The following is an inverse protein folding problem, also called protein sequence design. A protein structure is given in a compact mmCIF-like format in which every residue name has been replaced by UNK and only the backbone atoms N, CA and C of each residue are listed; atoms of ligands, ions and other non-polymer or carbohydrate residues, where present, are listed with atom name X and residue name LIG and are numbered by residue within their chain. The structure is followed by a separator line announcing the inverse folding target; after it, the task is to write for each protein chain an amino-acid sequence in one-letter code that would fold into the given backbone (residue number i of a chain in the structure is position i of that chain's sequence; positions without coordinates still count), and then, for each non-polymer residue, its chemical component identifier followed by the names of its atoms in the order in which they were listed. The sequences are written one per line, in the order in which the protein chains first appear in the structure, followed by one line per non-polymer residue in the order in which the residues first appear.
data_IF_655806051417
#
_entry.id   IF_655806051417
#
_cell.length_a   1.000
_cell.length_b   1.000
_cell.length_c   1.000
_cell.angle_alpha   90.00
_cell.angle_beta   90.00
_cell.angle_gamma   90.00
#
_symmetry.space_group_name_H-M   'P 1'
#
loop_
_entity.id
_entity.type
_entity.pdbx_description
1 polymer ?
#
# COMPACT_ATOMS: atom_id res chain seq x y z
N UNK A 1 46.38 30.00 -14.48
CA UNK A 1 45.07 30.19 -14.60
C UNK A 1 44.34 29.29 -15.53
N UNK A 2 44.61 27.86 -15.44
CA UNK A 2 43.60 27.10 -16.10
C UNK A 2 41.90 27.31 -16.26
N UNK A 3 41.42 27.82 -17.06
CA UNK A 3 39.95 28.01 -17.22
C UNK A 3 39.86 26.80 -17.91
N UNK A 4 38.83 25.72 -17.95
CA UNK A 4 38.78 24.71 -18.32
C UNK A 4 37.20 25.08 -18.81
N UNK A 5 37.47 24.74 -20.41
CA UNK A 5 36.20 25.67 -21.36
C UNK A 5 35.26 23.87 -20.84
N UNK A 6 34.07 23.86 -20.42
CA UNK A 6 33.31 23.00 -19.82
C UNK A 6 32.89 23.23 -21.84
N UNK A 7 33.04 22.19 -22.26
CA UNK A 7 32.02 22.01 -23.60
C UNK A 7 30.61 21.97 -23.16
N UNK A 8 29.86 23.41 -23.67
CA UNK A 8 28.58 23.81 -22.92
C UNK A 8 27.83 22.52 -23.52
N UNK A 9 27.39 22.21 -24.92
CA UNK A 9 26.96 21.18 -25.53
C UNK A 9 26.74 19.74 -24.78
N UNK A 10 27.95 19.27 -24.08
CA UNK A 10 27.96 18.03 -23.82
C UNK A 10 27.02 18.13 -22.25
N UNK A 11 27.53 19.07 -21.54
CA UNK A 11 26.84 19.41 -19.91
C UNK A 11 25.25 19.56 -20.37
N UNK A 12 24.59 20.44 -21.51
CA UNK A 12 23.32 20.52 -21.64
C UNK A 12 22.42 18.84 -22.09
N UNK A 13 23.34 18.13 -22.57
CA UNK A 13 22.43 16.92 -23.13
C UNK A 13 22.48 16.14 -21.59
N UNK A 14 24.01 15.92 -20.94
CA UNK A 14 23.97 15.26 -20.13
C UNK A 14 22.31 15.58 -18.92
N UNK A 15 22.41 17.24 -18.80
CA UNK A 15 21.22 17.38 -17.77
C UNK A 15 20.15 17.07 -19.02
N UNK A 16 19.63 16.99 -19.83
CA UNK A 16 18.25 16.82 -20.50
C UNK A 16 18.25 15.17 -20.11
N UNK A 17 19.20 14.51 -20.56
CA UNK A 17 18.67 13.51 -20.01
C UNK A 17 18.31 12.73 -18.48
N UNK A 18 18.87 13.89 -17.52
CA UNK A 18 18.92 13.44 -15.88
C UNK A 18 17.83 13.93 -15.85
N UNK A 19 16.88 15.26 -16.41
CA UNK A 19 15.88 15.88 -16.17
C UNK A 19 14.71 14.87 -16.85
N UNK A 20 15.25 14.19 -18.00
CA UNK A 20 14.12 13.09 -18.57
C UNK A 20 13.84 12.50 -17.90
N UNK A 21 15.10 11.22 -17.20
CA UNK A 21 15.10 10.56 -15.98
C UNK A 21 14.31 10.94 -14.99
N UNK A 22 14.20 12.13 -14.56
CA UNK A 22 13.63 12.35 -13.19
C UNK A 22 12.05 12.61 -13.41
N UNK A 23 11.43 13.46 -14.50
CA UNK A 23 10.53 13.74 -15.14
C UNK A 23 9.48 12.55 -15.46
N UNK A 24 10.05 12.07 -16.31
CA UNK A 24 9.55 9.69 -17.40
C UNK A 24 8.25 9.76 -16.36
N UNK A 25 9.31 9.24 -14.95
CA UNK A 25 8.62 7.96 -14.13
C UNK A 25 7.05 9.27 -13.36
N UNK A 26 7.43 10.05 -13.15
CA UNK A 26 6.16 10.78 -12.14
C UNK A 26 4.99 11.13 -13.42
N UNK A 27 5.53 11.68 -15.05
CA UNK A 27 4.38 11.55 -15.82
C UNK A 27 3.69 10.42 -15.75
N UNK A 28 4.35 9.33 -16.33
CA UNK A 28 3.38 8.28 -16.68
C UNK A 28 2.95 7.99 -15.38
N UNK A 29 3.52 7.65 -13.98
CA UNK A 29 2.34 6.92 -12.56
C UNK A 29 0.82 8.22 -12.70
N UNK A 30 1.64 9.11 -13.65
CA UNK A 30 -0.11 10.10 -13.46
C UNK A 30 -0.93 9.97 -14.34
N UNK A 31 -0.49 9.78 -15.68
CA UNK A 31 -1.30 9.49 -17.24
C UNK A 31 -2.09 8.00 -16.29
N UNK A 32 -0.90 6.95 -15.57
CA UNK A 32 -1.42 5.91 -15.66
C UNK A 32 -2.78 5.60 -14.96
N UNK A 33 -2.64 6.23 -13.27
CA UNK A 33 -3.54 6.58 -12.35
C UNK A 33 -5.12 7.45 -12.83
N UNK A 34 -4.62 8.28 -13.97
CA UNK A 34 -6.00 9.30 -14.26
C UNK A 34 -6.70 8.30 -15.21
N UNK A 35 -6.07 7.61 -16.01
CA UNK A 35 -6.93 7.11 -17.02
C UNK A 35 -7.94 5.93 -16.80
N UNK A 36 -7.62 5.23 -15.73
CA UNK A 36 -9.30 4.40 -15.71
C UNK A 36 -10.07 5.71 -14.96
N UNK A 37 -9.79 6.72 -14.14
CA UNK A 37 -11.04 7.05 -13.82
C UNK A 37 -11.55 8.35 -14.78
N UNK A 38 -10.72 8.65 -16.07
CA UNK A 38 -10.99 9.35 -16.61
C UNK A 38 -11.91 8.57 -17.75
N UNK A 39 -12.00 7.12 -18.28
CA UNK A 39 -12.68 6.26 -18.91
C UNK A 39 -14.06 6.02 -18.77
N UNK A 40 -14.22 5.43 -16.71
CA UNK A 40 -15.20 5.39 -16.15
C UNK A 40 -16.05 6.72 -15.79
N UNK A 41 -15.48 7.93 -16.29
CA UNK A 41 -16.20 8.94 -15.98
C UNK A 41 -16.65 9.79 -17.18
N UNK A 42 -15.76 9.29 -18.69
CA UNK A 42 -17.26 9.84 -19.93
C UNK A 42 -18.10 8.40 -19.91
N UNK A 43 -17.72 6.89 -19.62
CA UNK A 43 -19.33 6.26 -19.28
C UNK A 43 -19.89 6.50 -18.83
N UNK A 44 -19.56 6.23 -17.49
CA UNK A 44 -20.60 6.17 -16.64
C UNK A 44 -20.87 7.86 -15.58
N UNK A 45 -20.38 8.81 -16.36
CA UNK A 45 -21.12 9.78 -15.64
C UNK A 45 -19.99 10.65 -14.32
N UNK A 46 -21.08 11.37 -13.63
CA UNK A 46 -20.06 11.77 -12.04
C UNK A 46 -20.60 10.69 -11.11
N UNK A 47 -21.54 9.90 -11.70
CA UNK A 47 -21.82 8.40 -10.69
C UNK A 47 -20.63 7.64 -10.70
N UNK A 48 -20.76 7.14 -12.00
CA UNK A 48 -19.75 6.30 -12.35
C UNK A 48 -18.37 6.41 -11.87
N UNK A 49 -17.52 7.77 -11.72
CA UNK A 49 -16.63 8.03 -10.89
C UNK A 49 -16.37 8.11 -9.70
N UNK A 50 -17.50 8.26 -9.00
CA UNK A 50 -17.77 7.99 -7.74
C UNK A 50 -17.87 6.36 -6.95
N UNK A 51 -18.15 5.48 -8.16
CA UNK A 51 -18.06 4.15 -7.82
C UNK A 51 -16.87 3.68 -7.81
N UNK A 52 -15.76 4.15 -8.70
CA UNK A 52 -14.31 3.74 -8.95
C UNK A 52 -13.85 3.73 -7.94
N UNK A 53 -13.66 5.55 -7.20
CA UNK A 53 -13.11 5.68 -6.05
C UNK A 53 -13.37 4.95 -5.29
N UNK A 54 -14.70 3.99 -4.66
CA UNK A 54 -14.87 3.46 -3.36
C UNK A 54 -14.20 2.04 -3.88
N UNK A 55 -14.12 1.47 -5.38
CA UNK A 55 -13.72 0.17 -5.45
C UNK A 55 -11.86 0.58 -5.75
N UNK A 56 -11.60 2.02 -5.47
CA UNK A 56 -9.68 1.72 -5.55
C UNK A 56 -9.62 1.77 -3.80
N UNK A 57 -10.55 2.28 -3.03
CA UNK A 57 -10.52 2.15 -1.69
C UNK A 57 -10.49 0.73 -0.97
N UNK A 58 -11.36 -0.29 -1.53
CA UNK A 58 -11.84 -1.32 -1.44
C UNK A 58 -9.81 -1.73 -1.77
N UNK A 59 -9.52 -1.99 -2.68
CA UNK A 59 -8.56 -2.55 -3.12
C UNK A 59 -7.11 -2.05 -2.18
N UNK A 60 -7.36 -1.19 -2.20
CA UNK A 60 -5.76 -0.19 -1.52
C UNK A 60 -6.09 -0.99 -0.14
N UNK A 61 -7.44 -1.18 0.87
CA UNK A 61 -7.50 -1.53 2.09
C UNK A 61 -7.31 -3.15 2.20
N UNK A 62 -6.74 -3.95 1.01
CA UNK A 62 -6.52 -5.08 0.97
C UNK A 62 -4.80 -4.82 1.04
N UNK A 63 -4.34 -4.35 0.46
CA UNK A 63 -2.69 -4.07 0.01
C UNK A 63 -2.20 -3.52 1.67
N UNK A 64 -3.08 -2.23 1.83
CA UNK A 64 -2.38 -1.81 3.64
C UNK A 64 -1.77 -2.63 4.35
N UNK A 65 -2.45 -3.61 5.15
CA UNK A 65 -2.19 -4.31 5.80
C UNK A 65 -0.67 -5.26 5.53
N UNK A 66 -0.79 -5.74 4.29
CA UNK A 66 0.06 -6.47 3.62
C UNK A 66 1.50 -5.69 3.90
N UNK A 67 1.56 -4.12 3.39
CA UNK A 67 2.68 -3.64 3.47
C UNK A 67 3.18 -3.65 4.57
N UNK A 68 2.28 -2.76 5.68
CA UNK A 68 2.41 -2.23 7.21
C UNK A 68 3.22 -3.43 7.93
N UNK A 69 2.36 -4.45 7.93
CA UNK A 69 2.64 -5.64 8.66
C UNK A 69 4.70 -5.80 8.77
N UNK A 70 4.99 -5.78 7.75
CA UNK A 70 6.18 -6.17 7.26
C UNK A 70 7.07 -4.84 7.89
N UNK A 71 6.33 -3.72 7.72
CA UNK A 71 7.17 -2.21 8.11
C UNK A 71 7.30 -1.66 9.33
N UNK A 72 5.63 -2.02 9.68
CA UNK A 72 6.05 -2.13 11.65
C UNK A 72 6.94 -3.00 11.92
N UNK A 73 7.42 -4.35 11.57
CA UNK A 73 8.10 -5.19 12.21
C UNK A 73 9.98 -5.15 11.42
N UNK A 74 10.21 -4.09 10.61
CA UNK A 74 11.69 -3.56 10.25
C UNK A 74 11.43 -2.28 10.94
N UNK A 75 10.54 -1.34 11.45
CA UNK A 75 10.34 0.00 12.11
C UNK A 75 10.60 -0.41 13.36
N UNK A 76 10.44 -1.71 13.93
CA UNK A 76 11.13 -1.97 15.27
C UNK A 76 12.37 -2.51 15.29
N UNK A 77 12.59 -3.43 14.35
CA UNK A 77 14.02 -3.82 13.89
C UNK A 77 15.29 -2.20 14.08
N UNK A 78 15.57 -1.48 14.71
CA UNK A 78 16.99 -0.68 14.47
C UNK A 78 18.11 -1.63 14.93
N UNK A 79 18.30 -2.56 14.52
CA UNK A 79 19.65 -3.24 14.76
C UNK A 79 20.56 -2.54 14.24
N UNK A 80 20.92 -1.37 14.72
CA UNK A 80 22.02 -0.83 13.81
C UNK A 80 22.47 1.16 14.25
N UNK A 81 21.89 1.20 15.79
CA UNK A 81 22.27 2.29 16.52
C UNK A 81 23.05 2.19 17.62
N UNK A 82 24.09 1.23 17.84
CA UNK A 82 24.80 1.53 18.90
C UNK A 82 24.37 1.78 20.34
N UNK A 83 25.25 2.51 21.35
CA UNK A 83 24.60 1.80 22.80
C UNK A 83 23.24 2.60 23.39
N UNK A 84 22.73 3.37 22.71
CA UNK A 84 21.49 4.33 22.85
C UNK A 84 20.00 2.84 22.58
N UNK A 85 20.07 2.53 24.14
CA UNK A 85 18.87 1.50 24.26
C UNK A 85 17.57 1.92 23.67
N UNK A 86 17.22 1.38 22.27
CA UNK A 86 15.98 1.45 21.52
C UNK A 86 14.69 1.13 23.09
N UNK A 87 14.46 2.27 23.28
CA UNK A 87 12.97 2.30 24.09
C UNK A 87 11.96 0.92 23.67
N UNK A 88 11.69 0.23 24.66
CA UNK A 88 10.36 -1.26 24.07
C UNK A 88 9.20 -0.10 23.93
N UNK A 89 9.16 0.75 24.53
CA UNK A 89 7.47 1.69 24.23
C UNK A 89 7.24 1.89 22.92
N UNK A 90 8.57 2.63 21.93
CA UNK A 90 8.26 3.22 20.60
C UNK A 90 7.59 2.08 20.16
N UNK A 91 8.45 0.75 20.17
CA UNK A 91 8.12 -0.84 19.29
C UNK A 91 6.38 -1.01 19.25
N UNK A 92 6.38 -0.88 20.91
CA UNK A 92 4.81 -1.30 21.38
C UNK A 92 3.77 -0.28 20.73
N UNK A 93 4.31 1.16 20.75
CA UNK A 93 3.27 2.43 20.41
C UNK A 93 3.61 1.73 18.76
N UNK A 94 4.13 1.32 18.13
CA UNK A 94 4.15 1.39 16.90
C UNK A 94 3.52 -0.50 16.42
N UNK A 95 3.07 -0.86 17.09
CA UNK A 95 2.37 -2.24 16.92
C UNK A 95 1.23 -1.64 17.37
N UNK A 96 0.65 -1.22 18.30
CA UNK A 96 -0.83 -0.84 18.53
C UNK A 96 -1.10 -0.05 17.66
N UNK A 97 -0.53 1.29 16.88
CA UNK A 97 -0.71 1.73 15.41
C UNK A 97 -1.20 1.41 14.66
N UNK A 98 -0.19 0.68 14.06
CA UNK A 98 -0.56 -0.96 13.10
C UNK A 98 -1.48 -1.95 13.18
N UNK A 99 -1.76 -2.16 14.54
CA UNK A 99 -2.92 -2.95 14.68
C UNK A 99 -4.13 -2.28 14.76
N UNK A 100 -4.07 -1.22 15.06
CA UNK A 100 -5.45 0.18 14.57
C UNK A 100 -5.96 0.32 13.35
N UNK A 101 -4.56 0.69 12.64
CA UNK A 101 -4.72 0.43 11.46
C UNK A 101 -5.44 -0.66 10.09
N UNK A 102 -5.02 -1.85 10.60
CA UNK A 102 -4.97 -2.81 10.03
C UNK A 102 -6.83 -3.16 10.25
N UNK A 103 -7.26 -3.12 11.47
CA UNK A 103 -8.77 -2.99 12.05
C UNK A 103 -9.78 -2.44 11.73
N UNK A 104 -9.50 -0.78 10.77
CA UNK A 104 -10.04 -0.14 10.67
C UNK A 104 -10.35 -0.42 8.76
N UNK A 105 -8.58 -0.89 8.55
CA UNK A 105 -8.87 -1.32 7.37
C UNK A 105 -10.08 -2.23 6.54
N UNK A 106 -10.27 -3.68 7.53
CA UNK A 106 -10.89 -4.92 7.67
C UNK A 106 -12.08 -4.40 7.75
N UNK A 107 -12.63 -3.14 8.65
CA UNK A 107 -14.05 -3.20 8.57
C UNK A 107 -14.50 -1.93 7.64
N UNK A 108 -13.64 -0.89 7.09
CA UNK A 108 -13.80 0.16 5.88
C UNK A 108 -14.11 -1.11 5.10
N UNK A 109 -13.19 -2.35 4.34
CA UNK A 109 -13.44 -3.39 3.65
C UNK A 109 -14.35 -4.39 3.73
N UNK A 110 -14.79 -4.76 4.79
CA UNK A 110 -16.05 -5.23 4.92
C UNK A 110 -17.31 -4.31 4.73
N UNK A 111 -17.51 -3.48 5.35
CA UNK A 111 -18.59 -2.41 5.00
C UNK A 111 -18.58 -1.72 3.88
N UNK A 112 -17.63 -2.22 3.04
CA UNK A 112 -17.48 -1.43 1.49
C UNK A 112 -18.35 -2.46 0.18
N UNK A 113 -17.86 -3.56 0.82
CA UNK A 113 -18.14 -4.66 0.28
C UNK A 113 -19.67 -5.05 0.78
N UNK A 114 -20.03 -4.91 1.71
CA UNK A 114 -21.87 -5.21 1.82
C UNK A 114 -22.18 -4.05 1.24
N UNK A 115 -22.28 -2.96 0.98
CA UNK A 115 -22.70 -1.64 0.51
C UNK A 115 -23.09 -2.04 -1.04
N UNK A 116 -21.40 -2.38 -1.55
CA UNK A 116 -21.59 -2.84 -2.98
C UNK A 116 -22.34 -3.91 -3.08
N UNK A 117 -22.80 -5.06 -2.31
CA UNK A 117 -23.84 -6.14 -2.62
C UNK A 117 -25.01 -5.51 -2.66
N UNK A 118 -25.15 -4.38 -1.85
CA UNK A 118 -27.02 -4.16 -1.61
C UNK A 118 -27.34 -3.40 -2.65
N UNK A 119 -26.43 -2.11 -2.65
CA UNK A 119 -27.04 -1.32 -4.14
C UNK A 119 -26.86 -2.11 -5.50
N UNK A 120 -26.15 -3.46 -5.65
CA UNK A 120 -26.02 -4.23 -6.84
C UNK A 120 -27.33 -4.72 -7.74
N UNK A 121 -27.66 -4.32 -8.34
CA UNK A 121 -29.24 -4.46 -9.29
C UNK A 121 -28.86 -5.92 -9.92
N UNK A 122 -27.78 -6.67 -9.28
CA UNK A 122 -27.62 -7.79 -10.11
C UNK A 122 -29.12 -8.80 -9.80
N UNK A 123 -29.00 -10.38 -10.30
CA UNK A 123 -30.15 -11.07 -10.06
C UNK A 123 -29.55 -11.69 -9.03
N UNK A 124 -30.86 -12.08 -8.01
CA UNK A 124 -30.52 -12.47 -6.60
C UNK A 124 -29.34 -13.87 -6.42
N UNK A 125 -29.56 -14.64 -7.27
CA UNK A 125 -28.78 -16.01 -7.88
C UNK A 125 -27.29 -15.49 -7.57
N UNK A 126 -26.58 -14.05 -8.61
CA UNK A 126 -25.54 -13.99 -8.98
C UNK A 126 -25.00 -13.20 -7.57
N UNK A 127 -25.76 -12.37 -6.68
CA UNK A 127 -25.26 -12.11 -5.53
C UNK A 127 -24.98 -12.92 -4.31
N UNK A 128 -25.60 -14.19 -4.27
CA UNK A 128 -25.73 -14.80 -3.22
C UNK A 128 -24.40 -16.09 -3.76
N UNK A 129 -23.90 -16.35 -5.44
CA UNK A 129 -22.67 -16.66 -5.76
C UNK A 129 -21.31 -15.69 -5.39
N UNK A 130 -21.73 -14.62 -5.44
CA UNK A 130 -20.62 -13.84 -5.30
C UNK A 130 -19.81 -13.69 -3.76
N UNK A 131 -21.02 -13.40 -3.16
CA UNK A 131 -21.10 -13.60 -1.61
C UNK A 131 -20.47 -14.54 -0.96
N UNK A 132 -20.67 -16.30 -1.38
CA UNK A 132 -20.23 -17.20 -1.45
C UNK A 132 -18.52 -17.02 -1.14
N UNK A 133 -18.20 -16.77 -2.62
CA UNK A 133 -16.96 -16.64 -3.02
C UNK A 133 -15.98 -15.45 -1.61
N UNK A 134 -16.86 -14.00 -2.22
CA UNK A 134 -16.01 -13.45 -1.36
C UNK A 134 -15.78 -13.72 0.39
N UNK A 135 -17.03 -14.24 1.04
CA UNK A 135 -17.11 -14.89 2.45
C UNK A 135 -15.35 -15.76 2.76
N UNK A 136 -15.31 -16.53 1.48
CA UNK A 136 -14.02 -17.70 1.78
C UNK A 136 -12.94 -16.92 1.08
N UNK A 137 -13.22 -16.02 0.41
CA UNK A 137 -11.86 -14.83 0.67
C UNK A 137 -11.09 -14.27 1.06
N UNK A 138 -12.40 -13.42 1.88
CA UNK A 138 -12.51 -12.74 3.41
C UNK A 138 -11.66 -13.83 4.74
N UNK A 139 -12.26 -14.79 4.69
CA UNK A 139 -11.86 -15.91 5.50
C UNK A 139 -10.29 -16.05 5.38
N UNK A 140 -10.04 -16.57 4.41
CA UNK A 140 -8.55 -16.64 3.82
C UNK A 140 -7.50 -14.99 4.25
N UNK A 141 -7.94 -13.92 3.56
CA UNK A 141 -7.36 -12.73 4.11
C UNK A 141 -7.39 -12.38 5.49
N UNK A 142 -8.00 -12.49 6.81
CA UNK A 142 -8.45 -12.40 7.95
C UNK A 142 -7.55 -13.64 8.66
N UNK A 143 -7.68 -14.96 7.59
CA UNK A 143 -6.49 -16.12 8.80
C UNK A 143 -5.05 -15.80 8.09
N UNK A 144 -4.71 -14.78 6.85
CA UNK A 144 -3.79 -14.36 6.29
C UNK A 144 -3.06 -13.36 7.27
N UNK A 145 -4.11 -12.36 7.60
CA UNK A 145 -3.34 -11.01 8.62
C UNK A 145 -3.13 -11.71 10.00
N UNK A 146 -3.76 -12.96 10.49
CA UNK A 146 -4.06 -13.20 12.01
C UNK A 146 -2.87 -14.22 11.91
N UNK A 147 -2.02 -14.89 10.53
CA UNK A 147 -0.92 -15.66 10.93
C UNK A 147 0.18 -15.09 10.28
N UNK A 148 0.21 -13.47 9.53
CA UNK A 148 1.11 -12.92 9.94
C UNK A 148 1.51 -11.92 11.34
N UNK A 149 0.47 -11.61 11.57
CA UNK A 149 0.59 -10.58 12.99
C UNK A 149 1.15 -12.17 14.14
N UNK A 150 0.80 -13.02 14.06
CA UNK A 150 1.23 -14.41 14.80
C UNK A 150 2.21 -15.04 14.74
N UNK A 151 2.94 -14.59 13.25
CA UNK A 151 4.62 -15.09 13.07
C UNK A 151 5.36 -14.10 13.90
N UNK A 152 5.83 -14.86 14.66
CA UNK A 152 6.53 -14.43 15.99
C UNK A 152 8.00 -14.19 15.06
N UNK A 153 8.52 -12.97 15.33
CA UNK A 153 9.63 -12.42 14.73
C UNK A 153 10.79 -13.39 16.62
N UNK A 154 11.31 -13.97 16.52
CA UNK A 154 12.60 -14.91 17.06
C UNK A 154 13.69 -15.12 16.11
N UNK A 155 14.51 -14.45 16.46
CA UNK A 155 15.50 -14.69 15.67
C UNK A 155 16.65 -13.85 16.71
N UNK A 156 16.93 -14.33 17.46
CA UNK A 156 17.75 -13.94 18.59
C UNK A 156 19.21 -14.06 18.03
N UNK A 157 20.04 -12.99 17.28
CA UNK A 157 21.59 -13.37 17.52
C UNK A 157 22.40 -12.35 17.60
N UNK A 158 22.60 -11.69 19.24
CA UNK A 158 23.62 -11.45 19.88
C UNK A 158 24.35 -12.90 20.34
N UNK A 159 25.28 -13.14 19.54
CA UNK A 159 26.35 -14.29 19.87
C UNK A 159 27.29 -13.07 20.59
N UNK A 160 27.43 -12.68 21.62
CA UNK A 160 28.73 -12.18 21.81
C UNK A 160 29.96 -13.79 21.95
N UNK A 161 29.98 -13.74 21.22
CA UNK A 161 31.60 -13.92 21.55
C UNK A 161 32.98 -13.29 21.80
N UNK A 162 33.60 -13.22 22.90
CA UNK A 162 34.29 -12.65 23.49
C UNK A 162 36.00 -12.89 23.41
#
# INVERSE_FOLDING_TARGET
MFVPKLTDQRATGDAIALLGALIMPNLVTRCIAIAPSLIVSIIGGSSGASQLIVITSMVLSFELPFALIPLVKFSGSSTKMGPHKKSMIIIVFSWILGFGIIVINVYYLITAFMGWIIHSSLSKMAIVFIGIIVFLLMTVYIGSILYLIFRKDTVETFIETG
#
